data_IF_816843561447
#
_entry.id   IF_816843561447
#
_cell.length_a   1.000
_cell.length_b   1.000
_cell.length_c   1.000
_cell.angle_alpha   90.00
_cell.angle_beta   90.00
_cell.angle_gamma   90.00
#
_symmetry.space_group_name_H-M   'P 1'
#
loop_
_entity.id
_entity.type
_entity.pdbx_description
1 polymer ?
#
# COMPACT_ATOMS: atom_id res chain seq x y z
N UNK A 1 0.73 -7.30 0.68
CA UNK A 1 -0.47 -7.49 0.28
C UNK A 1 -0.55 -7.55 -1.38
N UNK A 2 0.06 -6.51 -1.94
CA UNK A 2 -0.03 -6.86 -3.12
C UNK A 2 0.59 -8.68 -3.41
N UNK A 3 1.34 -8.87 -3.14
CA UNK A 3 1.76 -10.35 -3.73
C UNK A 3 0.49 -11.23 -3.45
N UNK A 4 0.50 -11.34 -1.63
CA UNK A 4 -1.12 -12.16 -1.88
C UNK A 4 -2.58 -11.79 -2.92
N UNK A 5 -2.97 -10.50 -2.62
CA UNK A 5 -3.72 -10.55 -3.67
C UNK A 5 -3.65 -10.85 -5.45
N UNK A 6 -1.85 -10.38 -5.79
CA UNK A 6 -1.99 -11.22 -6.58
C UNK A 6 -1.45 -12.42 -7.21
N UNK A 7 -1.35 -12.99 -6.18
CA UNK A 7 -1.08 -14.66 -6.05
C UNK A 7 -2.97 -15.23 -6.50
N UNK A 8 -3.26 -14.59 -6.12
CA UNK A 8 -4.92 -15.70 -6.46
C UNK A 8 -5.74 -14.65 -7.69
N UNK A 9 -5.79 -13.22 -7.61
CA UNK A 9 -6.49 -12.56 -8.80
C UNK A 9 -5.67 -12.48 -10.04
N UNK A 10 -4.38 -12.93 -10.09
CA UNK A 10 -3.73 -12.57 -11.63
C UNK A 10 -4.03 -14.15 -12.83
N UNK A 11 -4.04 -14.91 -11.70
CA UNK A 11 -4.33 -16.36 -12.31
C UNK A 11 -5.75 -16.39 -12.94
N UNK A 12 -6.80 -15.74 -12.38
CA UNK A 12 -8.48 -15.63 -12.19
C UNK A 12 -8.51 -14.74 -13.45
N UNK A 13 -7.56 -13.35 -13.88
CA UNK A 13 -7.98 -12.50 -14.77
C UNK A 13 -7.36 -12.71 -15.77
N UNK A 14 -6.10 -13.71 -16.05
CA UNK A 14 -5.90 -13.92 -16.88
C UNK A 14 -7.16 -15.51 -17.37
N UNK A 15 -8.17 -16.15 -16.63
CA UNK A 15 -8.50 -17.08 -17.09
C UNK A 15 -9.80 -16.58 -17.80
N UNK A 16 -9.89 -15.77 -17.25
CA UNK A 16 -11.32 -14.73 -17.49
C UNK A 16 -10.78 -13.66 -19.08
N UNK A 17 -9.64 -13.94 -19.57
CA UNK A 17 -8.87 -13.16 -20.73
C UNK A 17 -8.87 -11.67 -20.69
N UNK A 18 -8.75 -10.99 -19.39
CA UNK A 18 -7.74 -9.71 -18.97
C UNK A 18 -6.16 -9.71 -19.44
N UNK A 19 -6.13 -8.62 -20.10
CA UNK A 19 -4.85 -8.34 -19.89
C UNK A 19 -4.21 -8.32 -19.00
N UNK A 20 -3.12 -9.05 -18.83
CA UNK A 20 -2.14 -9.77 -17.85
C UNK A 20 -1.37 -8.79 -17.09
N UNK A 21 -1.01 -7.84 -18.18
CA UNK A 21 0.01 -6.62 -17.80
C UNK A 21 -1.03 -5.53 -16.60
N UNK A 22 -2.53 -5.07 -17.69
CA UNK A 22 -3.15 -4.35 -17.12
C UNK A 22 -3.57 -4.74 -15.62
N UNK A 23 -4.29 -5.86 -15.69
CA UNK A 23 -4.48 -6.46 -14.16
C UNK A 23 -2.86 -6.18 -13.00
N UNK A 24 -1.92 -6.82 -13.50
CA UNK A 24 -0.91 -6.43 -12.59
C UNK A 24 -0.48 -5.25 -12.03
N UNK A 25 -0.64 -4.09 -13.35
CA UNK A 25 -1.00 -2.66 -12.82
C UNK A 25 -2.12 -2.28 -12.07
N UNK A 26 -2.87 -2.64 -11.59
CA UNK A 26 -4.57 -2.45 -11.38
C UNK A 26 -3.96 -3.23 -9.75
N UNK A 27 -3.64 -4.15 -9.86
CA UNK A 27 -3.17 -5.07 -8.68
C UNK A 27 -2.32 -4.20 -7.19
N UNK A 28 -1.07 -3.71 -8.23
CA UNK A 28 0.09 -3.43 -7.44
C UNK A 28 -0.48 -1.85 -7.03
N UNK A 29 -0.93 -0.92 -7.74
CA UNK A 29 -1.33 0.28 -7.53
C UNK A 29 -2.74 0.55 -6.24
N UNK A 30 -3.61 -0.96 -6.28
CA UNK A 30 -4.21 -0.59 -5.04
C UNK A 30 -3.91 -1.48 -3.74
N UNK A 31 -3.03 -1.97 -3.93
CA UNK A 31 -2.05 -2.50 -3.12
C UNK A 31 -1.17 -1.48 -1.74
N UNK A 32 -1.15 -0.30 -2.69
CA UNK A 32 -0.31 0.44 -1.77
C UNK A 32 -1.13 1.63 -1.78
N UNK A 33 -2.37 1.63 -1.48
CA UNK A 33 -3.48 2.11 -0.64
C UNK A 33 -3.58 1.82 1.11
N UNK A 34 -2.99 0.20 0.91
CA UNK A 34 -3.15 -0.31 2.81
C UNK A 34 -2.35 0.27 2.95
N UNK A 35 -1.01 0.77 2.83
CA UNK A 35 -0.28 2.27 3.96
C UNK A 35 -1.19 3.23 4.30
N UNK A 36 -2.18 3.74 3.83
CA UNK A 36 -2.74 4.47 4.13
C UNK A 36 -4.26 4.46 4.51
N UNK A 37 -4.82 3.80 4.64
CA UNK A 37 -5.52 3.58 5.74
C UNK A 37 -5.55 2.58 5.87
N UNK A 38 -6.35 3.56 7.53
CA UNK A 38 -6.24 2.80 8.80
C UNK A 38 -6.85 1.51 9.02
N UNK A 39 -5.91 0.03 9.53
CA UNK A 39 -4.90 0.23 10.44
C UNK A 39 -3.60 0.24 9.78
N UNK A 40 -3.13 1.20 9.46
CA UNK A 40 -1.51 1.53 8.75
C UNK A 40 -0.28 1.42 9.64
N UNK A 41 0.40 0.11 9.63
CA UNK A 41 1.77 0.42 10.07
C UNK A 41 2.64 1.28 9.89
N UNK A 42 3.08 1.94 9.12
CA UNK A 42 3.37 3.44 8.05
C UNK A 42 3.19 4.10 9.17
N UNK A 43 1.73 4.62 9.43
CA UNK A 43 1.43 5.61 10.28
C UNK A 43 1.86 5.56 11.62
N UNK A 44 1.38 3.97 12.34
CA UNK A 44 2.18 3.81 13.26
C UNK A 44 3.70 3.87 13.50
N UNK A 45 4.63 3.73 12.35
CA UNK A 45 6.15 3.77 12.45
C UNK A 45 6.39 5.90 12.27
N UNK A 46 5.91 6.47 11.48
CA UNK A 46 5.89 7.37 11.20
C UNK A 46 5.53 8.63 12.29
N UNK A 47 4.51 8.05 13.33
CA UNK A 47 4.22 8.69 14.32
C UNK A 47 4.95 8.23 15.89
N UNK A 48 5.79 7.27 15.74
CA UNK A 48 6.22 6.78 16.75
C UNK A 48 7.74 7.44 16.53
N UNK A 49 7.99 7.60 15.34
CA UNK A 49 9.33 8.45 15.32
C UNK A 49 9.66 10.13 15.09
N UNK A 50 8.28 10.55 14.61
CA UNK A 50 8.24 12.03 14.85
C UNK A 50 7.40 12.37 16.48
N UNK A 51 7.18 11.41 17.07
CA UNK A 51 6.10 11.54 18.14
C UNK A 51 4.73 12.54 17.97
N UNK A 52 4.15 12.12 17.19
CA UNK A 52 3.31 12.78 16.74
C UNK A 52 1.81 11.61 16.94
N UNK A 53 0.52 12.09 17.49
CA UNK A 53 -0.30 11.35 17.51
C UNK A 53 -1.25 10.03 16.45
N UNK A 54 -1.06 9.18 16.74
CA UNK A 54 -1.05 7.87 15.49
C UNK A 54 -2.63 8.04 15.11
N UNK A 55 -3.02 8.20 16.24
CA UNK A 55 -4.99 8.34 16.08
C UNK A 55 -5.59 9.60 15.30
N UNK A 56 -4.77 11.12 15.04
CA UNK A 56 -4.44 11.83 13.93
C UNK A 56 -4.31 11.72 12.50
N UNK A 57 -3.06 11.04 12.85
CA UNK A 57 -2.55 10.79 11.29
C UNK A 57 -3.52 9.37 10.66
N UNK A 58 -4.00 8.57 11.71
CA UNK A 58 -5.00 7.31 11.07
C UNK A 58 -6.47 8.39 10.45
N UNK A 59 -6.84 9.04 11.02
CA UNK A 59 -8.06 9.62 10.70
C UNK A 59 -7.98 10.97 9.42
N UNK A 60 -6.17 11.57 9.33
CA UNK A 60 -5.99 12.21 8.53
C UNK A 60 -6.50 11.68 7.10
N UNK A 61 -5.56 10.18 6.97
CA UNK A 61 -5.49 8.97 6.36
C UNK A 61 -6.35 8.77 5.34
N UNK A 62 -7.39 8.27 5.99
CA UNK A 62 -8.87 7.59 5.67
C UNK A 62 -9.54 8.63 4.74
N UNK A 63 -9.74 9.73 4.26
CA UNK A 63 -9.85 10.89 3.19
C UNK A 63 -8.83 10.88 1.90
N UNK A 64 -7.85 10.94 1.94
CA UNK A 64 -6.95 10.58 0.85
C UNK A 64 -6.62 9.21 0.51
N UNK A 65 -6.99 8.27 1.20
CA UNK A 65 -6.78 6.87 0.88
C UNK A 65 -8.41 6.55 0.49
N UNK A 66 -9.48 6.94 0.72
CA UNK A 66 -10.44 7.15 -0.12
C UNK A 66 -10.52 7.73 -1.37
N UNK A 67 -9.78 8.21 -1.79
CA UNK A 67 -10.11 9.65 -2.65
C UNK A 67 -8.73 8.48 -3.99
N UNK A 68 -7.93 7.89 -3.03
CA UNK A 68 -6.78 7.11 -4.12
C UNK A 68 -7.73 5.85 -4.70
N UNK A 69 -8.56 5.35 -4.07
CA UNK A 69 -9.07 4.60 -3.98
C UNK A 69 -9.96 4.83 -5.09
N UNK A 70 -11.19 5.45 -4.87
CA UNK A 70 -12.08 6.39 -6.31
C UNK A 70 -11.53 6.61 -7.53
N UNK A 71 -10.47 7.19 -7.27
CA UNK A 71 -9.49 7.24 -8.51
C UNK A 71 -8.90 5.73 -9.19
N UNK A 72 -8.66 4.72 -8.68
CA UNK A 72 -7.81 4.07 -9.34
C UNK A 72 -9.47 3.32 -9.54
N UNK A 73 -10.51 3.72 -8.64
CA UNK A 73 -11.62 2.80 -9.62
C UNK A 73 -12.06 3.02 -10.30
N UNK A 74 -12.23 4.49 -10.87
CA UNK A 74 -12.44 5.40 -11.99
C UNK A 74 -11.52 5.23 -12.59
N UNK A 75 -10.09 4.88 -13.02
CA UNK A 75 -9.23 4.82 -13.98
C UNK A 75 -9.15 3.35 -14.36
N UNK A 76 -9.64 2.67 -13.62
CA UNK A 76 -10.13 0.89 -13.92
C UNK A 76 -10.84 0.81 -15.06
N UNK A 77 -12.54 1.30 -14.44
CA UNK A 77 -13.20 1.22 -15.05
C UNK A 77 -13.68 2.41 -16.60
N UNK A 78 -12.59 3.09 -16.24
CA UNK A 78 -12.14 3.58 -18.14
C UNK A 78 -11.56 2.67 -18.82
N UNK A 79 -10.40 2.30 -18.13
CA UNK A 79 -9.76 0.92 -18.98
C UNK A 79 -10.72 -0.36 -19.49
N UNK A 80 -11.35 -0.76 -18.66
CA UNK A 80 -12.15 -2.11 -18.39
C UNK A 80 -13.46 -1.64 -19.86
N UNK A 81 -13.65 -0.90 -19.34
CA UNK A 81 -14.84 -0.05 -20.77
C UNK A 81 -14.58 -0.47 -21.77
N UNK A 82 -12.66 -0.25 -22.37
CA UNK A 82 -12.05 -0.46 -23.21
C UNK A 82 -11.87 -1.52 -23.98
N UNK A 83 -12.02 -2.73 -23.13
CA UNK A 83 -11.51 -4.11 -23.29
C UNK A 83 -12.67 -4.38 -23.51
N UNK A 84 -12.85 -5.88 -24.51
CA UNK A 84 -13.81 -6.58 -25.30
C UNK A 84 -14.01 -7.98 -24.01
N UNK A 85 -14.37 -7.69 -22.67
CA UNK A 85 -14.40 -8.80 -22.09
C UNK A 85 -15.70 -10.04 -22.11
N UNK A 86 -15.66 -10.85 -21.89
CA UNK A 86 -17.16 -12.02 -21.10
C UNK A 86 -17.68 -11.10 -20.27
N UNK A 87 -18.55 -10.78 -20.38
CA UNK A 87 -19.73 -10.05 -18.94
C UNK A 87 -20.11 -11.70 -18.93
N UNK A 88 -20.33 -11.89 -17.22
CA UNK A 88 -20.60 -13.03 -16.32
C UNK A 88 -22.05 -12.00 -16.11
N UNK A 89 -23.05 -13.89 -15.93
CA UNK A 89 -24.41 -13.28 -16.13
C UNK A 89 -24.61 -13.24 -14.50
N UNK A 90 -25.43 -12.02 -13.99
CA UNK A 90 -25.98 -11.07 -13.16
C UNK A 90 -26.11 -12.40 -11.95
N UNK A 91 -25.88 -12.31 -10.74
CA UNK A 91 -25.80 -13.51 -9.69
C UNK A 91 -27.02 -12.90 -9.32
N UNK A 92 -28.34 -13.56 -8.62
CA UNK A 92 -29.82 -13.79 -8.31
C UNK A 92 -29.65 -13.28 -6.76
N UNK A 93 -30.81 -12.14 -6.35
CA UNK A 93 -30.90 -11.82 -5.08
C UNK A 93 -30.45 -13.48 -3.43
N UNK A 94 -30.78 -14.90 -4.63
CA UNK A 94 -31.32 -15.51 -3.56
C UNK A 94 -29.65 -16.29 -3.19
N UNK A 95 -28.42 -16.54 -4.58
CA UNK A 95 -27.49 -17.05 -4.80
C UNK A 95 -26.70 -16.01 -3.86
N UNK A 96 -26.98 -14.52 -4.18
CA UNK A 96 -26.06 -13.78 -2.62
C UNK A 96 -26.05 -13.99 -1.88
N UNK A 97 -27.25 -14.24 -1.04
CA UNK A 97 -27.64 -14.46 0.16
C UNK A 97 -27.68 -16.07 0.27
N UNK A 98 -27.42 -16.64 -0.06
CA UNK A 98 -26.45 -18.00 0.10
C UNK A 98 -25.16 -17.77 0.15
N UNK A 99 -24.54 -17.24 -0.54
CA UNK A 99 -22.91 -17.42 -0.70
C UNK A 99 -22.66 -16.51 0.40
N UNK A 100 -23.28 -15.41 0.72
CA UNK A 100 -23.05 -14.54 2.32
C UNK A 100 -23.35 -15.44 3.34
N UNK A 101 -24.46 -16.19 3.14
CA UNK A 101 -24.25 -17.16 4.89
C UNK A 101 -23.34 -18.40 4.74
N UNK A 102 -23.33 -18.84 3.44
CA UNK A 102 -22.64 -19.92 3.40
C UNK A 102 -21.06 -19.50 4.00
N UNK A 103 -20.23 -18.03 3.80
CA UNK A 103 -19.10 -17.58 4.02
C UNK A 103 -18.95 -16.93 5.20
N UNK A 104 -19.56 -16.99 5.89
CA UNK A 104 -20.10 -16.07 7.18
C UNK A 104 -18.96 -16.19 8.20
N UNK A 105 -17.88 -17.05 7.99
CA UNK A 105 -17.16 -17.81 8.85
C UNK A 105 -15.83 -17.62 8.59
N UNK A 106 -15.39 -17.06 7.25
CA UNK A 106 -14.70 -16.34 6.10
C UNK A 106 -14.84 -15.16 6.63
N UNK A 107 -15.71 -14.32 6.53
CA UNK A 107 -15.80 -12.96 7.08
C UNK A 107 -16.30 -12.35 8.42
N UNK A 108 -15.86 -13.17 9.55
CA UNK A 108 -15.54 -12.75 10.73
C UNK A 108 -13.88 -12.45 10.73
N UNK A 109 -13.48 -13.24 9.64
CA UNK A 109 -11.89 -12.76 10.09
C UNK A 109 -11.46 -11.50 9.75
N UNK A 110 -11.43 -10.18 9.16
CA UNK A 110 -11.57 -8.69 9.41
C UNK A 110 -12.41 -8.11 10.24
N UNK A 111 -13.01 -8.91 11.63
CA UNK A 111 -13.75 -8.19 12.72
C UNK A 111 -12.54 -8.90 13.79
N UNK A 112 -12.13 -10.49 13.70
CA UNK A 112 -10.64 -10.65 14.57
C UNK A 112 -9.42 -9.93 14.20
N UNK A 113 -9.08 -9.65 12.71
CA UNK A 113 -7.68 -8.66 12.67
C UNK A 113 -8.49 -6.98 12.97
N UNK A 114 -9.29 -6.54 12.30
CA UNK A 114 -9.57 -5.01 13.23
C UNK A 114 -9.75 -5.26 14.95
N UNK A 115 -10.79 -6.12 15.10
CA UNK A 115 -11.07 -5.88 17.04
C UNK A 115 -10.03 -5.97 17.65
N UNK A 116 -8.93 -7.04 16.96
CA UNK A 116 -8.17 -7.57 17.98
C UNK A 116 -6.48 -6.63 17.93
N UNK A 117 -6.65 -6.03 16.91
CA UNK A 117 -5.67 -5.24 16.86
C UNK A 117 -6.01 -3.74 17.18
N UNK A 118 -7.40 -3.88 17.52
CA UNK A 118 -7.88 -2.18 18.24
C UNK A 118 -8.01 -2.38 19.33
N UNK A 119 -8.40 -3.69 19.77
CA UNK A 119 -8.41 -3.69 21.48
C UNK A 119 -6.55 -3.65 21.86
N UNK A 120 -5.92 -3.89 21.26
CA UNK A 120 -4.43 -4.00 21.79
C UNK A 120 -3.96 -5.13 22.30
N UNK A 121 -4.75 -6.45 21.66
CA UNK A 121 -4.65 -7.87 22.23
C UNK A 121 -3.26 -7.97 20.87
N UNK A 122 -3.31 -7.50 19.91
CA UNK A 122 -2.27 -8.28 18.68
C UNK A 122 -1.85 -7.30 18.23
N UNK A 123 -0.43 -7.31 17.87
CA UNK A 123 0.48 -6.47 16.89
C UNK A 123 -0.18 -6.80 16.06
N UNK A 124 0.80 -6.48 14.39
CA UNK A 124 0.11 -6.15 13.57
C UNK A 124 0.55 -7.58 12.41
N UNK A 125 1.49 -8.70 13.18
CA UNK A 125 2.44 -9.62 13.18
C UNK A 125 1.57 -10.46 13.65
N UNK A 126 1.22 -10.45 14.52
CA UNK A 126 0.63 -11.22 15.46
C UNK A 126 -0.82 -11.72 14.62
N UNK A 127 -1.74 -10.39 14.24
CA UNK A 127 -2.87 -10.66 13.81
C UNK A 127 -2.70 -11.46 12.70
N UNK A 128 -1.64 -10.96 12.10
CA UNK A 128 -1.61 -12.48 10.40
C UNK A 128 -1.32 -13.57 10.94
N UNK A 129 -1.04 -13.78 11.87
CA UNK A 129 -0.27 -15.45 12.74
C UNK A 129 -1.70 -15.85 13.44
N UNK A 130 -2.67 -15.22 13.83
CA UNK A 130 -4.03 -15.56 14.84
C UNK A 130 -4.88 -15.71 13.48
N UNK A 131 -4.95 -14.77 12.10
CA UNK A 131 -5.66 -15.07 10.94
C UNK A 131 -5.84 -15.97 10.06
N UNK A 132 -4.52 -16.33 10.12
CA UNK A 132 -3.78 -17.78 9.51
C UNK A 132 -4.48 -18.74 10.40
N UNK A 133 -4.14 -19.35 11.60
CA UNK A 133 -4.59 -20.09 12.60
C UNK A 133 -6.24 -20.31 12.18
N UNK A 134 -6.81 -19.05 12.48
CA UNK A 134 -8.32 -19.21 12.12
C UNK A 134 -8.89 -19.61 10.73
N UNK A 135 -8.10 -18.84 9.77
CA UNK A 135 -8.32 -19.47 8.46
C UNK A 135 -8.22 -20.87 8.22
N UNK A 136 -7.11 -21.59 9.05
CA UNK A 136 -6.81 -22.99 8.96
C UNK A 136 -7.74 -23.91 9.43
N UNK A 137 -8.53 -23.26 10.78
CA UNK A 137 -9.47 -23.70 11.79
C UNK A 137 -11.14 -24.02 10.93
N UNK A 138 -11.24 -22.76 10.29
CA UNK A 138 -12.37 -22.59 9.18
C UNK A 138 -12.91 -23.60 7.69
N UNK A 139 -11.36 -23.55 7.34
CA UNK A 139 -11.32 -24.53 6.20
C UNK A 139 -11.39 -25.45 6.62
N UNK A 140 -10.52 -26.49 7.95
CA UNK A 140 -10.32 -27.80 8.50
C UNK A 140 -11.76 -28.53 8.95
N UNK A 141 -12.35 -27.34 9.91
CA UNK A 141 -13.27 -27.57 11.15
C UNK A 141 -14.54 -27.51 10.31
N UNK A 142 -14.83 -26.54 9.62
CA UNK A 142 -16.48 -25.94 9.58
C UNK A 142 -16.81 -26.17 8.17
N UNK A 143 -15.73 -25.68 7.28
CA UNK A 143 -16.06 -25.92 5.61
C UNK A 143 -15.74 -27.37 5.11
N UNK A 144 -14.89 -28.24 6.38
CA UNK A 144 -14.03 -29.53 5.77
C UNK A 144 -14.16 -29.60 4.66
N UNK A 145 -12.87 -28.70 3.81
CA UNK A 145 -12.62 -28.73 2.87
C UNK A 145 -10.84 -28.89 2.52
N UNK A 146 -10.58 -29.26 3.68
CA UNK A 146 -9.08 -29.19 3.61
C UNK A 146 -8.25 -30.68 4.24
N UNK A 147 -7.99 -31.24 3.56
CA UNK A 147 -7.49 -32.55 3.43
C UNK A 147 -5.51 -32.43 4.39
N UNK A 148 -4.54 -33.00 4.82
CA UNK A 148 -3.59 -32.95 5.17
C UNK A 148 -2.64 -32.98 4.31
N UNK A 149 -2.56 -33.37 2.72
CA UNK A 149 -2.46 -33.37 1.89
C UNK A 149 -2.16 -31.97 1.22
N UNK A 150 -3.14 -31.28 1.11
CA UNK A 150 -4.03 -30.19 0.76
C UNK A 150 -3.20 -29.51 1.51
N UNK A 151 -3.06 -28.87 3.32
CA UNK A 151 -2.79 -28.38 3.52
C UNK A 151 -0.94 -28.74 3.49
N UNK A 152 -0.54 -29.44 3.04
CA UNK A 152 1.29 -29.39 3.01
C UNK A 152 1.37 -28.55 1.35
N UNK A 153 0.53 -28.86 0.18
CA UNK A 153 0.60 -28.41 -0.75
C UNK A 153 0.76 -26.31 -0.51
N UNK A 154 -0.51 -26.29 -0.13
CA UNK A 154 -1.03 -25.03 0.46
C UNK A 154 0.40 -24.51 1.19
N UNK A 155 0.93 -25.05 2.12
CA UNK A 155 2.07 -24.87 2.62
C UNK A 155 3.09 -24.23 2.44
N UNK A 156 3.61 -25.33 1.15
CA UNK A 156 5.09 -25.36 0.00
C UNK A 156 4.20 -24.26 -0.81
N UNK A 157 3.19 -23.87 -1.37
CA UNK A 157 3.01 -22.61 -2.74
C UNK A 157 3.31 -21.55 -1.65
N UNK A 158 2.53 -21.19 -0.32
CA UNK A 158 2.71 -20.12 0.38
C UNK A 158 3.83 -20.03 0.71
N UNK A 159 5.00 -20.65 1.08
CA UNK A 159 6.44 -20.58 1.15
C UNK A 159 7.47 -20.28 -0.33
N UNK A 160 6.53 -20.65 -1.19
CA UNK A 160 7.89 -20.22 -2.25
C UNK A 160 7.17 -19.08 -2.88
N UNK A 161 5.91 -18.55 -2.75
CA UNK A 161 5.45 -17.33 -3.18
C UNK A 161 6.75 -16.25 -2.11
N UNK A 162 6.11 -16.68 -1.09
CA UNK A 162 6.82 -15.67 -0.25
C UNK A 162 8.35 -15.35 -0.44
N UNK A 163 8.73 -16.89 -0.28
CA UNK A 163 10.53 -16.90 -0.45
C UNK A 163 10.99 -15.67 -1.52
N UNK A 164 10.31 -16.45 -3.18
CA UNK A 164 10.71 -15.59 -4.14
C UNK A 164 10.38 -13.85 -4.06
N UNK A 165 9.40 -13.49 -3.07
CA UNK A 165 9.11 -12.22 -3.06
C UNK A 165 10.06 -11.50 -2.15
N UNK A 166 10.28 -12.49 -0.76
CA UNK A 166 12.08 -11.87 0.17
C UNK A 166 12.83 -11.72 -0.66
N UNK A 167 13.52 -13.15 -1.39
CA UNK A 167 14.52 -12.47 -2.55
C UNK A 167 14.63 -11.03 -2.78
N UNK A 168 13.61 -10.93 -3.69
CA UNK A 168 13.61 -9.44 -4.46
C UNK A 168 13.48 -8.47 -3.80
N UNK A 169 13.08 -8.57 -2.16
CA UNK A 169 12.81 -7.53 -1.40
C UNK A 169 14.34 -7.36 -0.78
N UNK A 170 14.94 -8.87 -0.32
CA UNK A 170 16.37 -8.74 -0.21
C UNK A 170 17.16 -7.97 -0.98
N UNK A 171 17.00 -8.42 -1.95
CA UNK A 171 17.71 -7.70 -3.22
C UNK A 171 18.23 -5.56 -3.40
N UNK A 172 16.48 -5.55 -3.67
CA UNK A 172 16.87 -4.00 -3.53
C UNK A 172 17.23 -3.61 -2.13
N UNK A 173 16.97 -4.22 -1.22
CA UNK A 173 17.56 -3.90 0.17
C UNK A 173 18.95 -3.64 0.09
N UNK A 174 20.12 -4.15 -0.34
CA UNK A 174 21.58 -3.43 -0.95
C UNK A 174 21.33 -1.86 -1.49
N UNK A 175 20.76 -1.57 -2.05
CA UNK A 175 20.49 -0.14 -3.20
C UNK A 175 20.36 0.94 -1.88
N UNK A 176 18.55 0.57 -1.07
CA UNK A 176 18.62 1.11 0.21
C UNK A 176 19.43 1.17 1.44
N UNK A 177 20.15 0.17 1.94
CA UNK A 177 21.76 0.18 2.45
C UNK A 177 22.86 1.21 1.61
N UNK A 178 23.45 1.11 0.88
CA UNK A 178 24.24 2.13 0.11
C UNK A 178 23.75 3.75 0.28
N UNK A 179 22.16 3.93 -0.09
CA UNK A 179 21.32 5.19 -0.01
C UNK A 179 22.27 5.62 1.44
N UNK A 180 22.11 5.02 2.63
CA UNK A 180 21.85 5.31 4.33
C UNK A 180 23.57 5.17 4.28
N UNK A 181 24.40 4.31 3.77
CA UNK A 181 25.86 4.78 4.45
C UNK A 181 26.27 5.97 3.22
N UNK A 182 25.54 6.31 2.03
CA UNK A 182 26.14 7.38 1.38
C UNK A 182 25.54 8.38 2.09
N UNK A 183 24.84 8.65 3.04
CA UNK A 183 24.20 9.59 3.86
C UNK A 183 23.56 10.97 2.76
N UNK A 184 23.06 10.53 1.91
CA UNK A 184 21.69 11.21 1.29
C UNK A 184 21.16 11.27 1.72
N UNK A 185 20.24 11.24 3.05
CA UNK A 185 19.29 11.73 3.64
C UNK A 185 19.96 13.65 4.28
N UNK A 186 20.92 13.18 5.51
CA UNK A 186 21.26 14.57 5.23
C UNK A 186 21.89 15.78 4.58
N UNK A 187 22.53 14.88 3.03
CA UNK A 187 23.03 15.92 1.98
C UNK A 187 21.55 16.69 1.58
N UNK A 188 20.50 15.86 1.03
CA UNK A 188 19.21 16.48 0.62
C UNK A 188 18.93 17.66 2.21
N UNK A 189 18.99 17.34 3.28
CA UNK A 189 18.33 18.30 4.74
C UNK A 189 19.47 19.93 4.78
N UNK A 190 20.54 19.76 4.00
CA UNK A 190 21.47 20.92 3.81
C UNK A 190 20.69 21.30 2.50
N UNK A 191 20.78 20.59 1.55
CA UNK A 191 20.16 21.63 0.58
C UNK A 191 18.73 21.78 0.74
N UNK A 192 18.06 21.40 1.70
CA UNK A 192 16.48 22.37 1.58
C UNK A 192 16.97 23.36 2.55
N UNK A 193 17.83 23.40 3.77
CA UNK A 193 18.18 24.62 4.84
C UNK A 193 17.43 25.71 4.24
N UNK A 194 18.18 26.62 2.69
CA UNK A 194 18.04 27.72 2.30
C UNK A 194 16.64 27.69 1.60
N UNK A 195 15.59 26.86 1.74
CA UNK A 195 14.25 27.20 1.41
C UNK A 195 13.20 27.26 2.12
N UNK A 196 13.95 27.42 3.76
CA UNK A 196 13.06 27.11 4.98
C UNK A 196 12.30 28.83 5.15
N UNK A 197 12.92 29.82 4.30
CA UNK A 197 12.25 30.77 4.54
C UNK A 197 10.96 30.96 3.42
N UNK A 198 10.61 29.61 2.57
CA UNK A 198 9.35 30.17 1.44
C UNK A 198 8.73 28.45 1.67
N UNK A 199 7.74 28.17 2.72
CA UNK A 199 7.22 27.18 3.16
C UNK A 199 6.79 26.52 1.71
N UNK A 200 6.28 26.97 0.93
CA UNK A 200 5.69 25.88 -0.32
C UNK A 200 6.46 25.49 -0.99
N UNK A 201 7.78 25.85 -1.00
CA UNK A 201 8.24 25.86 -2.21
C UNK A 201 9.64 24.37 -1.15
N UNK A 202 9.79 24.59 -0.42
CA UNK A 202 10.55 23.90 0.83
C UNK A 202 9.52 22.86 0.79
N UNK A 203 7.98 22.49 0.82
CA UNK A 203 7.17 21.26 1.02
C UNK A 203 6.98 20.51 -0.60
N UNK A 204 7.67 21.35 -1.73
CA UNK A 204 7.33 21.01 -2.77
C UNK A 204 8.59 20.15 -3.15
N UNK A 205 9.90 20.68 -2.95
CA UNK A 205 10.89 20.08 -3.06
C UNK A 205 11.05 19.07 -2.08
N UNK A 206 10.74 19.06 -0.39
CA UNK A 206 10.67 17.82 0.35
C UNK A 206 9.70 16.66 -0.23
N UNK A 207 8.31 16.97 -1.03
CA UNK A 207 8.16 15.57 -1.57
C UNK A 207 8.69 15.11 -2.63
N UNK A 208 9.04 16.02 -3.63
CA UNK A 208 9.83 15.44 -5.18
C UNK A 208 11.27 14.60 -4.43
N UNK A 209 11.58 14.69 -3.14
CA UNK A 209 13.04 14.07 -2.88
C UNK A 209 12.49 13.05 -2.12
N UNK A 210 11.55 12.94 -1.06
CA UNK A 210 10.87 11.75 -0.71
C UNK A 210 10.18 10.86 -1.69
N UNK A 211 10.07 11.13 -2.93
CA UNK A 211 9.02 10.50 -4.47
C UNK A 211 10.84 9.77 -4.98
N UNK A 212 11.53 10.57 -4.95
CA UNK A 212 12.59 10.24 -5.65
C UNK A 212 13.44 8.49 -4.72
N UNK A 213 13.58 9.25 -3.37
CA UNK A 213 13.93 7.83 -2.22
C UNK A 213 12.96 6.80 -2.01
N UNK A 214 11.42 7.42 -2.12
CA UNK A 214 10.84 6.17 -2.11
C UNK A 214 10.51 5.47 -3.63
N UNK A 215 11.24 5.48 -4.53
CA UNK A 215 11.43 5.03 -5.98
C UNK A 215 12.53 3.76 -5.48
N UNK A 216 13.30 4.07 -4.54
CA UNK A 216 14.58 3.21 -4.61
C UNK A 216 14.35 2.17 -3.25
N UNK A 217 14.21 3.36 -2.26
CA UNK A 217 13.99 2.51 -0.58
C UNK A 217 12.74 2.38 -0.47
N UNK A 218 12.57 1.14 0.08
CA UNK A 218 11.61 0.23 0.79
C UNK A 218 11.07 1.36 2.03
N UNK A 219 9.12 1.27 2.15
CA UNK A 219 8.25 2.29 2.96
C UNK A 219 9.13 2.51 4.74
N UNK A 220 9.35 1.31 5.22
CA UNK A 220 9.66 1.16 6.84
C UNK A 220 11.13 1.92 6.82
N UNK A 221 11.95 1.57 6.11
CA UNK A 221 13.63 2.43 6.29
C UNK A 221 13.32 4.14 5.96
N UNK A 222 12.85 4.12 4.77
CA UNK A 222 12.48 5.47 4.31
C UNK A 222 11.59 6.36 5.32
N UNK A 223 11.05 5.76 5.99
CA UNK A 223 9.85 6.74 7.02
C UNK A 223 11.21 6.84 8.59
N UNK A 224 11.55 5.89 8.82
CA UNK A 224 12.61 5.73 10.26
C UNK A 224 13.92 6.34 9.91
N UNK A 225 14.09 7.04 8.85
CA UNK A 225 15.48 7.40 8.38
C UNK A 225 15.62 9.01 7.84
N UNK A 226 14.06 9.15 7.26
CA UNK A 226 13.82 11.08 6.76
C UNK A 226 12.97 11.53 7.41
N UNK A 227 12.12 10.90 8.07
CA UNK A 227 11.06 11.78 9.28
C UNK A 227 11.88 11.92 9.87
N UNK A 228 12.68 11.81 11.02
CA UNK A 228 13.39 12.41 11.66
C UNK A 228 14.55 13.66 11.31
N UNK A 229 15.29 13.36 9.92
CA UNK A 229 15.93 14.67 9.36
C UNK A 229 14.73 15.35 8.77
N UNK A 230 13.80 15.36 8.71
CA UNK A 230 12.69 16.03 7.88
C UNK A 230 12.39 17.12 8.55
N UNK A 231 11.74 16.77 10.21
CA UNK A 231 10.87 17.05 10.28
C UNK A 231 11.15 17.81 11.36
N UNK A 232 12.33 18.52 11.82
CA UNK A 232 12.86 19.96 12.44
C UNK A 232 12.39 20.97 10.92
N UNK A 233 12.77 20.49 9.84
CA UNK A 233 13.16 21.38 8.80
C UNK A 233 10.73 21.63 8.83
N UNK A 234 10.73 20.78 8.38
CA UNK A 234 9.16 21.05 8.54
C UNK A 234 8.71 21.81 9.88
N UNK A 235 8.69 21.72 10.77
CA UNK A 235 8.08 22.62 11.98
C UNK A 235 8.32 23.97 11.71
N UNK A 236 10.11 24.06 11.84
CA UNK A 236 10.34 25.31 11.40
C UNK A 236 9.89 26.17 10.66
N UNK A 237 9.28 25.47 9.26
CA UNK A 237 8.47 26.34 8.40
C UNK A 237 7.05 26.40 8.73
N UNK A 238 6.83 25.86 9.91
CA UNK A 238 5.76 26.20 10.18
C UNK A 238 4.87 25.51 9.19
N UNK A 239 5.05 24.34 9.04
CA UNK A 239 4.28 23.33 8.51
C UNK A 239 3.60 22.30 8.76
N UNK A 240 2.10 22.02 8.60
CA UNK A 240 1.03 21.23 9.64
C UNK A 240 1.85 19.61 9.81
N UNK A 241 2.65 19.47 10.92
CA UNK A 241 3.27 18.07 11.22
C UNK A 241 2.74 16.76 10.32
N UNK A 242 0.92 16.68 10.98
CA UNK A 242 0.30 15.75 10.53
C UNK A 242 -0.01 15.55 9.12
N UNK A 243 -0.21 16.70 8.61
CA UNK A 243 -0.46 16.77 7.02
C UNK A 243 1.01 16.40 6.21
N UNK A 244 2.01 16.60 6.50
CA UNK A 244 3.06 16.27 6.54
C UNK A 244 3.47 15.25 6.89
N UNK A 245 3.12 14.26 7.68
CA UNK A 245 2.96 12.74 7.57
C UNK A 245 2.29 12.17 6.82
N UNK A 246 0.98 12.45 6.69
CA UNK A 246 0.21 12.05 5.53
C UNK A 246 0.76 12.00 3.86
N UNK A 247 1.47 13.27 3.72
CA UNK A 247 1.87 13.47 2.42
C UNK A 247 3.36 12.35 2.67
N UNK A 248 4.06 12.43 3.41
CA UNK A 248 5.06 11.68 3.59
C UNK A 248 4.99 9.85 3.05
N UNK A 249 3.67 9.65 3.67
CA UNK A 249 3.23 8.11 3.67
C UNK A 249 2.91 7.92 1.85
N UNK A 250 1.97 8.65 1.57
CA UNK A 250 1.69 8.90 0.26
C UNK A 250 2.66 8.76 -0.78
N UNK A 251 3.20 9.85 -0.73
CA UNK A 251 4.76 9.78 -1.59
C UNK A 251 5.04 8.71 -1.58
N UNK A 252 5.48 8.37 0.01
CA UNK A 252 6.59 6.82 -0.48
C UNK A 252 5.70 5.88 -0.80
N UNK A 253 4.44 5.78 -0.38
CA UNK A 253 3.70 4.07 -0.87
C UNK A 253 3.85 4.74 -2.79
N UNK A 254 3.50 5.76 -3.34
CA UNK A 254 3.47 6.29 -4.73
C UNK A 254 4.79 5.61 -5.41
N UNK A 255 5.73 5.76 -4.53
CA UNK A 255 7.20 5.74 -5.09
C UNK A 255 7.43 3.74 -5.46
N UNK A 256 6.79 3.25 -4.27
CA UNK A 256 6.73 1.73 -4.33
C UNK A 256 6.81 1.05 -5.92
N UNK A 257 5.65 1.66 -6.92
CA UNK A 257 4.62 1.27 -7.44
C UNK A 257 5.35 2.31 -8.78
N UNK A 258 6.53 3.23 -8.80
CA UNK A 258 7.20 4.08 -9.88
C UNK A 258 8.94 3.40 -10.39
N UNK A 259 9.18 3.33 -11.14
CA UNK A 259 10.22 3.27 -11.68
C UNK A 259 11.40 4.54 -11.45
N UNK A 260 12.77 3.65 -10.87
CA UNK A 260 13.63 2.87 -11.40
C UNK A 260 13.57 1.58 -10.96
N UNK A 261 13.46 1.04 -9.37
CA UNK A 261 13.49 -0.01 -8.70
C UNK A 261 12.29 -0.24 -8.43
N UNK A 262 10.95 0.61 -7.49
CA UNK A 262 10.17 0.30 -7.24
C UNK A 262 9.14 -1.07 -6.92
N UNK A 263 9.59 -1.68 -5.28
CA UNK A 263 9.48 -2.57 -4.86
C UNK A 263 8.27 -3.41 -5.02
N UNK A 264 7.37 -2.79 -4.98
CA UNK A 264 5.42 -3.42 -5.36
C UNK A 264 5.84 -3.98 -6.42
N UNK A 265 6.68 -3.38 -7.61
CA UNK A 265 7.01 -3.19 -9.05
C UNK A 265 7.15 -4.99 -9.46
N UNK A 266 8.40 -4.90 -8.57
CA UNK A 266 9.24 -6.11 -8.87
C UNK A 266 8.22 -7.48 -8.32
N UNK A 267 7.78 -6.77 -6.91
CA UNK A 267 6.98 -7.81 -6.37
C UNK A 267 5.28 -8.59 -7.51
N UNK A 268 4.95 -7.65 -8.06
CA UNK A 268 4.39 -8.23 -8.77
C UNK A 268 4.75 -8.78 -10.05
N UNK A 269 5.73 -8.45 -10.58
CA UNK A 269 6.25 -9.02 -11.86
C UNK A 269 6.89 -10.39 -11.47
N UNK A 270 7.10 -10.33 -10.40
CA UNK A 270 7.42 -12.12 -9.91
C UNK A 270 6.27 -12.58 -9.54
N UNK A 271 5.62 -12.16 -8.84
CA UNK A 271 4.06 -13.40 -8.66
C UNK A 271 3.24 -13.38 -10.33
N UNK A 272 3.13 -12.34 -10.78
CA UNK A 272 2.40 -12.45 -12.50
C UNK A 272 3.46 -13.14 -13.06
N UNK A 273 4.43 -13.56 -13.12
CA UNK A 273 5.73 -13.85 -13.69
C UNK A 273 5.52 -12.86 -15.10
N UNK A 274 5.98 -11.87 -14.88
CA UNK A 274 5.72 -10.49 -16.22
C UNK A 274 7.11 -10.03 -16.16
N UNK A 275 7.63 -10.00 -17.13
CA UNK A 275 9.00 -9.10 -17.64
C UNK A 275 8.38 -7.34 -16.40
N UNK A 276 9.24 -6.55 -16.25
CA UNK A 276 9.46 -5.71 -15.40
C UNK A 276 8.80 -4.41 -16.04
N UNK A 277 9.32 -4.20 -17.33
CA UNK A 277 8.97 -3.73 -18.48
C UNK A 277 7.43 -3.65 -18.84
N UNK A 278 6.94 -4.64 -18.60
CA UNK A 278 5.58 -5.07 -18.60
C UNK A 278 4.82 -4.89 -17.89
N UNK A 279 4.89 -4.84 -16.48
CA UNK A 279 4.52 -4.39 -15.63
C UNK A 279 4.75 -3.00 -14.90
N UNK A 280 5.68 -2.02 -15.71
CA UNK A 280 5.76 -0.77 -15.92
C UNK A 280 4.77 -0.23 -17.01
N UNK A 281 4.65 -0.36 -17.27
CA UNK A 281 3.52 -0.40 -18.99
C UNK A 281 2.51 -0.24 -17.81
N UNK A 282 2.10 -1.75 -17.53
CA UNK A 282 0.73 -2.06 -16.85
C UNK A 282 0.27 -0.85 -15.57
N UNK A 283 1.27 -0.66 -14.52
CA UNK A 283 0.85 0.57 -13.51
C UNK A 283 1.32 1.79 -14.19
N UNK A 284 2.14 2.32 -14.98
CA UNK A 284 1.53 3.55 -15.92
C UNK A 284 0.48 4.43 -15.94
N UNK A 285 -0.38 4.28 -16.15
CA UNK A 285 -1.74 4.73 -16.00
C UNK A 285 -2.21 5.17 -14.77
N UNK A 286 -2.21 4.01 -13.83
CA UNK A 286 -2.56 4.47 -12.47
C UNK A 286 -1.63 5.38 -11.59
N UNK A 287 -0.19 5.41 -11.77
CA UNK A 287 0.84 5.95 -11.41
C UNK A 287 1.14 7.57 -11.82
N UNK A 288 0.53 7.94 -12.90
CA UNK A 288 0.20 9.08 -13.58
C UNK A 288 -0.93 9.68 -12.99
N UNK A 289 -2.08 9.09 -12.83
CA UNK A 289 -3.21 9.91 -11.86
C UNK A 289 -2.89 9.68 -10.43
N UNK A 290 -2.30 9.18 -9.79
CA UNK A 290 -1.96 9.40 -8.65
C UNK A 290 -0.80 10.26 -8.18
N UNK A 291 -0.15 10.62 -9.65
CA UNK A 291 0.94 11.76 -9.30
C UNK A 291 -0.39 12.94 -9.47
N UNK A 292 -0.88 13.02 -10.21
CA UNK A 292 -1.91 14.26 -10.58
C UNK A 292 -2.51 14.36 -9.23
N UNK A 293 -3.19 13.44 -8.31
CA UNK A 293 -3.75 13.48 -6.94
C UNK A 293 -2.68 13.94 -5.45
N UNK A 294 -1.88 13.46 -5.98
CA UNK A 294 -0.42 13.81 -5.07
C UNK A 294 -0.44 15.64 -5.42
N UNK A 295 -0.39 16.09 -6.70
CA UNK A 295 -0.15 17.59 -6.45
C UNK A 295 -1.37 17.98 -6.53
N UNK A 296 -2.58 17.40 -6.58
CA UNK A 296 -3.82 17.98 -5.96
C UNK A 296 -3.71 18.21 -4.34
N UNK A 297 -3.18 17.35 -3.22
CA UNK A 297 -2.79 17.48 -2.29
C UNK A 297 -1.98 18.31 -1.90
N UNK A 298 -0.96 18.45 -2.52
CA UNK A 298 0.23 19.39 -2.27
C UNK A 298 -0.56 21.41 -2.67
N UNK A 299 -1.08 21.30 -3.66
CA UNK A 299 -1.91 22.96 -3.80
C UNK A 299 -3.34 22.83 -2.59
N UNK A 300 -4.02 21.71 -2.41
CA UNK A 300 -5.24 22.22 -1.85
C UNK A 300 -4.71 21.06 -0.46
N UNK A 301 -4.30 21.42 0.67
CA UNK A 301 -3.83 20.64 1.81
C UNK A 301 -5.41 20.84 2.43
N UNK A 302 -6.29 21.71 2.54
CA UNK A 302 -7.85 20.99 2.57
C UNK A 302 -8.28 20.30 2.61
N UNK A 303 -8.15 19.60 1.59
CA UNK A 303 -8.89 17.90 1.58
C UNK A 303 -8.35 17.19 2.22
N UNK A 304 -6.98 17.10 3.01
CA UNK A 304 -6.48 15.99 4.01
C UNK A 304 -6.70 16.94 5.29
N UNK A 305 -6.74 18.44 5.44
CA UNK A 305 -7.06 18.53 7.07
C UNK A 305 -9.02 18.87 6.99
N UNK A 306 -9.64 19.28 6.42
CA UNK A 306 -10.82 19.41 6.52
C UNK A 306 -11.49 18.00 7.23
N UNK A 307 -11.40 17.02 6.93
CA UNK A 307 -11.56 15.53 7.90
C UNK A 307 -11.09 16.00 8.91
N UNK A 308 -9.79 16.17 9.73
CA UNK A 308 -9.75 16.13 10.49
C UNK A 308 -10.07 17.40 11.58
N UNK A 309 -10.62 18.62 10.86
CA UNK A 309 -11.74 19.73 11.89
C UNK A 309 -12.71 18.83 11.94
N UNK A 310 -13.74 17.91 11.47
CA UNK A 310 -14.51 17.03 11.71
C UNK A 310 -14.55 16.31 12.86
N UNK A 311 -13.55 16.29 13.17
CA UNK A 311 -13.82 14.57 14.43
C UNK A 311 -13.18 15.22 15.84
N UNK A 312 -12.81 16.73 16.13
CA UNK A 312 -12.24 17.50 17.05
C UNK A 312 -13.55 18.01 17.44
#
# INVERSE_FOLDING_TARGET
DTAAVAALLVPMMRSANYPVNRAAGLIASGGIIAPIIPPSIPFIIFGVSSGLSISKLFMAGIAPGMMMGATLMLTWWWQASRLNLPRQQKATMQEIWHSFVSGIWALFLPVIIIGGFRSGLFTPTEAGAVAAFYALFVATVIYREMTFATLWHVLIGAAKTTSVVMFLVASAQVSAWLITIAELPMMVSDLLQPLVDSPRLLFIVIMVAILIVGMVMDLTPTVLILTPVLMPLVKEAGIDPIYFGVMFIINCSIGLITPPIGNVLNVISGVAKLKFDDAVRGVFPYVLVLYSLLVVFVFIPVLIILPLKWIN
#
